data_IF_261956018412
#
_entry.id   IF_261956018412
#
_cell.length_a   1.000
_cell.length_b   1.000
_cell.length_c   1.000
_cell.angle_alpha   90.00
_cell.angle_beta   90.00
_cell.angle_gamma   90.00
#
_symmetry.space_group_name_H-M   'P 1'
#
loop_
_entity.id
_entity.type
_entity.pdbx_description
1 polymer ?
#
# COMPACT_ATOMS: atom_id res chain seq x y z
N UNK A 1 -4.16 10.34 25.27
CA UNK A 1 -3.31 9.31 24.78
C UNK A 1 -3.73 9.19 23.35
N UNK A 2 -3.37 9.24 21.86
CA UNK A 2 -3.79 8.98 20.78
C UNK A 2 -3.41 7.47 20.47
N UNK A 3 -4.73 6.58 20.08
CA UNK A 3 -3.96 5.48 19.69
C UNK A 3 -3.74 5.45 18.73
N UNK A 4 -2.44 4.58 18.79
CA UNK A 4 -1.04 4.36 17.42
C UNK A 4 -1.84 3.16 16.73
N UNK A 5 -1.94 3.12 15.59
CA UNK A 5 -1.87 1.85 14.44
C UNK A 5 -1.38 1.77 13.46
N UNK A 6 -0.75 0.77 12.86
CA UNK A 6 0.14 0.44 11.91
C UNK A 6 -0.98 -0.43 10.58
N UNK A 7 -0.34 0.89 9.55
CA UNK A 7 -1.40 1.22 8.09
C UNK A 7 0.01 0.58 7.04
N UNK A 8 -0.68 -0.67 6.31
CA UNK A 8 -0.27 -0.40 4.88
C UNK A 8 -1.29 0.35 4.20
N UNK A 9 -0.53 0.86 3.17
CA UNK A 9 -0.77 1.92 2.25
C UNK A 9 0.08 1.24 1.03
N UNK A 10 -0.95 0.42 0.25
CA UNK A 10 -0.17 0.16 -1.37
C UNK A 10 -0.53 1.39 -2.12
N UNK A 11 0.23 1.26 -3.16
CA UNK A 11 0.23 2.93 -4.40
C UNK A 11 0.43 4.26 -3.20
N UNK A 12 1.65 4.04 -2.07
CA UNK A 12 1.98 5.23 -1.46
C UNK A 12 2.29 6.01 -2.42
N UNK A 13 3.29 6.06 -3.23
CA UNK A 13 4.11 7.41 -4.08
C UNK A 13 2.99 7.59 -5.36
N UNK A 14 1.76 7.71 -5.77
CA UNK A 14 0.41 7.73 -6.41
C UNK A 14 0.11 8.97 -5.50
N UNK A 15 -0.77 9.73 -6.32
CA UNK A 15 -1.66 10.96 -6.30
C UNK A 15 -2.23 10.68 -5.00
N UNK A 16 -3.27 9.05 -5.18
CA UNK A 16 -4.22 8.89 -3.89
C UNK A 16 -3.42 8.34 -2.51
N UNK A 17 -2.54 7.39 -3.19
CA UNK A 17 -2.21 6.92 -2.15
C UNK A 17 -0.58 8.08 -0.92
N UNK A 18 -0.45 8.69 -1.60
CA UNK A 18 0.62 9.79 -1.16
C UNK A 18 -0.60 10.47 0.25
N UNK A 19 -1.92 11.16 -0.40
CA UNK A 19 -2.29 11.91 0.67
C UNK A 19 -2.73 10.68 1.81
N UNK A 20 -3.42 9.80 1.59
CA UNK A 20 -3.06 8.95 2.53
C UNK A 20 -2.47 8.43 3.60
N UNK A 21 -1.46 8.08 3.09
CA UNK A 21 0.00 8.46 4.31
C UNK A 21 0.31 9.14 4.57
N UNK A 22 -0.21 10.28 4.38
CA UNK A 22 0.55 11.85 4.79
C UNK A 22 -0.81 11.70 6.10
N UNK A 23 -1.60 11.43 6.03
CA UNK A 23 -3.00 11.31 6.72
C UNK A 23 -2.70 10.98 7.96
N UNK A 24 -2.34 9.41 7.55
CA UNK A 24 -2.18 8.41 8.80
C UNK A 24 -0.65 8.95 9.54
N UNK A 25 0.03 9.58 8.68
CA UNK A 25 1.60 10.29 10.01
C UNK A 25 0.99 11.04 10.47
N UNK A 26 0.53 12.27 10.37
CA UNK A 26 0.19 13.14 10.52
C UNK A 26 -0.94 12.92 11.64
N UNK A 27 -1.49 11.63 11.59
CA UNK A 27 -2.41 10.93 13.06
C UNK A 27 -1.81 10.57 13.99
N UNK A 28 -0.10 10.23 13.46
CA UNK A 28 0.66 9.75 14.74
C UNK A 28 1.30 8.08 14.46
N UNK A 29 0.47 7.74 13.16
CA UNK A 29 0.65 6.22 13.00
C UNK A 29 2.20 6.33 12.08
N UNK A 30 1.95 4.37 12.38
CA UNK A 30 2.88 4.11 11.40
C UNK A 30 2.20 3.61 10.55
N UNK A 31 2.84 3.98 8.81
CA UNK A 31 2.61 3.41 7.42
C UNK A 31 4.06 2.54 6.84
N UNK A 32 3.12 1.73 6.56
CA UNK A 32 3.84 0.66 5.90
C UNK A 32 3.48 1.09 3.93
N UNK A 33 4.51 1.44 3.26
CA UNK A 33 4.31 1.93 2.14
C UNK A 33 5.13 1.13 1.10
N UNK A 34 3.93 0.73 0.54
CA UNK A 34 4.18 -0.16 -0.97
C UNK A 34 3.29 0.23 -2.22
N UNK A 35 4.84 0.32 -3.42
CA UNK A 35 4.32 1.00 -4.42
C UNK A 35 5.24 0.45 -5.37
N UNK A 36 5.43 -0.19 -6.59
CA UNK A 36 6.39 -0.63 -7.74
C UNK A 36 7.12 0.65 -8.76
N UNK A 37 6.48 1.58 -8.34
CA UNK A 37 7.24 2.75 -8.96
C UNK A 37 7.09 2.73 -10.38
N UNK A 38 5.65 3.20 -10.71
CA UNK A 38 5.06 2.92 -12.15
C UNK A 38 5.30 4.58 -12.74
N UNK A 39 4.82 4.26 -13.91
CA UNK A 39 4.68 6.28 -14.16
C UNK A 39 3.83 7.02 -13.74
N UNK A 40 2.67 5.99 -12.56
CA UNK A 40 2.10 6.92 -12.05
C UNK A 40 2.35 7.45 -10.16
N UNK A 41 3.73 6.77 -10.38
CA UNK A 41 4.70 6.92 -8.84
C UNK A 41 5.49 8.49 -8.83
N UNK A 42 5.83 8.67 -7.57
CA UNK A 42 6.75 9.74 -7.69
C UNK A 42 7.58 9.40 -6.51
N UNK A 43 8.58 9.66 -7.05
CA UNK A 43 10.03 9.47 -5.57
C UNK A 43 10.04 11.00 -5.02
N UNK A 44 9.40 11.66 -5.07
CA UNK A 44 9.59 13.16 -4.50
C UNK A 44 8.45 13.05 -3.50
N UNK A 45 7.02 11.97 -3.84
CA UNK A 45 6.37 11.58 -2.66
C UNK A 45 6.59 10.63 -1.59
N UNK A 46 7.81 9.82 -2.40
CA UNK A 46 8.50 8.97 -1.29
C UNK A 46 9.17 9.91 -0.41
N UNK A 47 9.91 10.41 -0.68
CA UNK A 47 10.89 11.40 0.38
C UNK A 47 10.21 12.11 0.96
N UNK A 48 8.95 12.74 0.64
CA UNK A 48 8.33 13.86 1.41
C UNK A 48 7.68 12.79 2.49
N UNK A 49 7.50 11.43 2.25
CA UNK A 49 6.47 10.11 3.22
C UNK A 49 7.63 10.15 4.28
N UNK A 50 9.30 10.03 3.65
CA UNK A 50 10.44 9.49 4.54
C UNK A 50 10.54 10.44 5.59
N UNK A 51 10.59 11.72 4.99
CA UNK A 51 10.98 13.00 6.22
C UNK A 51 9.98 13.54 6.80
N UNK A 52 8.51 13.14 6.45
CA UNK A 52 7.48 13.66 7.20
C UNK A 52 7.52 12.44 8.55
N UNK A 53 7.45 11.01 8.25
CA UNK A 53 7.64 9.85 8.97
C UNK A 53 8.31 9.48 10.04
N UNK A 54 9.58 9.76 9.57
CA UNK A 54 11.19 9.37 10.10
C UNK A 54 11.06 7.64 10.07
N UNK A 55 10.87 7.37 11.59
CA UNK A 55 10.97 6.18 11.78
C UNK A 55 9.37 5.50 11.71
N UNK A 56 8.82 6.46 11.51
CA UNK A 56 7.02 5.71 11.45
C UNK A 56 6.71 5.11 9.91
N UNK A 57 7.68 5.57 8.72
CA UNK A 57 7.22 5.14 7.65
C UNK A 57 8.46 4.43 7.25
N UNK A 58 7.94 3.24 6.77
CA UNK A 58 8.59 2.24 5.98
C UNK A 58 8.17 2.10 4.12
N UNK A 59 9.35 2.00 3.30
CA UNK A 59 8.76 1.75 2.18
C UNK A 59 9.47 0.61 1.89
N UNK A 60 8.53 0.10 1.34
CA UNK A 60 8.97 -1.56 0.74
C UNK A 60 8.41 -1.22 -1.02
N UNK A 61 9.50 -1.41 -1.77
CA UNK A 61 9.73 -0.97 -3.30
C UNK A 61 9.57 -2.17 -3.98
N UNK A 62 8.55 -2.64 -4.40
CA UNK A 62 7.84 -3.98 -4.99
C UNK A 62 6.22 -4.31 -5.37
N UNK A 63 6.09 -4.42 -6.19
CA UNK A 63 4.55 -4.96 -6.72
C UNK A 63 3.82 -5.59 -5.83
N UNK A 64 2.61 -5.45 -5.48
CA UNK A 64 1.76 -6.02 -4.10
C UNK A 64 2.20 -7.88 -4.55
N UNK A 65 1.97 -8.18 -5.15
CA UNK A 65 1.91 -9.43 -6.12
C UNK A 65 3.31 -10.25 -5.62
N UNK A 66 4.38 -9.59 -5.22
CA UNK A 66 5.77 -9.80 -5.23
C UNK A 66 5.57 -10.39 -3.53
N UNK A 67 4.88 -9.24 -2.84
CA UNK A 67 4.86 -9.64 -1.51
C UNK A 67 4.56 -11.58 -0.95
N UNK A 68 5.12 -11.31 0.54
CA UNK A 68 5.22 -12.77 0.55
C UNK A 68 4.38 -12.88 2.11
N UNK A 69 4.50 -11.94 2.73
CA UNK A 69 4.17 -11.98 3.97
C UNK A 69 3.67 -10.63 4.40
N UNK A 70 2.47 -10.88 5.48
CA UNK A 70 2.20 -9.25 5.81
C UNK A 70 3.40 -9.10 7.38
N UNK A 71 3.86 -7.99 7.51
CA UNK A 71 3.95 -7.24 9.29
C UNK A 71 2.74 -7.14 9.60
N UNK A 72 3.01 -7.52 11.02
CA UNK A 72 1.67 -6.86 11.85
C UNK A 72 1.18 -5.45 11.68
N UNK A 73 0.09 -5.58 11.27
CA UNK A 73 -1.01 -3.77 11.23
C UNK A 73 -2.12 -4.21 11.33
N UNK A 74 -3.04 -3.39 11.64
CA UNK A 74 -4.41 -3.13 11.93
C UNK A 74 -5.20 -2.81 10.64
N UNK A 75 -4.64 -2.11 9.69
CA UNK A 75 -5.38 -1.81 8.51
C UNK A 75 -4.55 -1.94 7.28
N UNK A 76 -5.10 -2.39 6.12
CA UNK A 76 -5.02 -2.07 5.19
C UNK A 76 -5.26 -1.46 3.77
N UNK A 77 -4.84 0.06 3.31
CA UNK A 77 -5.20 0.71 2.39
C UNK A 77 -4.94 0.67 0.83
N UNK A 78 -5.66 0.02 0.27
CA UNK A 78 -5.51 -0.49 -1.34
C UNK A 78 -5.42 0.83 -2.22
N UNK A 79 -4.23 1.49 -2.83
CA UNK A 79 -4.37 2.83 -3.37
C UNK A 79 -3.67 2.13 -4.46
N UNK A 80 -2.85 1.13 -4.47
CA UNK A 80 -2.36 0.37 -6.05
C UNK A 80 -3.37 0.34 -7.11
N UNK A 81 -3.50 0.81 -7.79
CA UNK A 81 -4.40 0.11 -8.55
C UNK A 81 -3.91 1.28 -10.39
N UNK A 82 -4.74 0.85 -11.48
CA UNK A 82 -3.95 1.45 -13.07
C UNK A 82 -5.32 2.47 -12.86
N UNK A 83 -5.25 3.42 -13.11
CA UNK A 83 -6.18 4.27 -13.29
C UNK A 83 -6.29 5.62 -14.41
N UNK A 84 -5.21 5.16 -14.85
CA UNK A 84 -5.25 6.06 -16.47
C UNK A 84 -5.89 4.98 -17.63
N UNK A 85 -7.18 5.51 -18.34
CA UNK A 85 -8.06 4.48 -18.76
C UNK A 85 -7.26 4.57 -20.12
N UNK A 86 -6.48 5.31 -20.49
CA UNK A 86 -6.17 5.56 -21.82
C UNK A 86 -4.65 4.48 -22.15
N UNK A 87 -4.07 4.02 -21.04
CA UNK A 87 -3.13 3.25 -20.86
C UNK A 87 -4.02 1.67 -20.70
N UNK A 88 -4.80 1.83 -19.78
CA UNK A 88 -5.28 0.25 -19.38
C UNK A 88 -5.80 -0.14 -21.03
N UNK A 89 -6.07 1.09 -22.01
CA UNK A 89 -6.99 0.32 -23.12
C UNK A 89 -5.64 -0.61 -24.17
N UNK A 90 -4.47 0.18 -24.10
CA UNK A 90 -3.13 0.18 -24.65
C UNK A 90 -2.30 -1.29 -23.72
N UNK A 91 -2.79 -1.17 -22.16
CA UNK A 91 -1.74 -2.52 -21.77
C UNK A 91 -2.55 -3.24 -20.80
N UNK A 92 -3.46 -3.44 -21.77
CA UNK A 92 -4.64 -4.28 -20.02
C UNK A 92 -4.28 -5.31 -19.66
N UNK A 93 -3.00 -6.18 -19.53
CA UNK A 93 -2.33 -7.06 -19.06
C UNK A 93 -1.87 -6.17 -17.65
N UNK A 94 -0.92 -5.16 -18.01
CA UNK A 94 -0.60 -4.13 -16.73
C UNK A 94 -1.86 -4.02 -15.62
N UNK A 95 -2.96 -3.72 -16.14
CA UNK A 95 -3.98 -3.11 -15.51
C UNK A 95 -4.52 -4.26 -14.65
N UNK A 96 -5.05 -5.37 -15.47
CA UNK A 96 -5.53 -6.72 -14.69
C UNK A 96 -4.68 -6.96 -13.96
N UNK A 97 -3.35 -7.41 -13.71
CA UNK A 97 -2.12 -7.58 -12.97
C UNK A 97 -2.12 -7.01 -11.56
N UNK A 98 -2.27 -5.24 -11.93
CA UNK A 98 -2.81 -4.14 -10.73
C UNK A 98 -3.75 -4.28 -9.85
N UNK A 99 -5.08 -4.19 -10.47
CA UNK A 99 -6.35 -4.13 -9.98
C UNK A 99 -7.23 -5.21 -9.77
N UNK A 100 -6.47 -6.75 -10.48
CA UNK A 100 -7.25 -7.69 -9.91
C UNK A 100 -6.02 -8.87 -9.53
N UNK A 101 -5.17 -9.34 -9.95
CA UNK A 101 -4.91 -9.92 -9.07
C UNK A 101 -3.95 -9.70 -7.85
N UNK A 102 -3.49 -7.96 -7.90
CA UNK A 102 -3.45 -7.64 -7.04
C UNK A 102 -4.18 -7.48 -5.29
N UNK A 103 -5.45 -7.20 -5.82
CA UNK A 103 -6.61 -8.03 -5.03
C UNK A 103 -6.53 -8.99 -4.29
N UNK A 104 -6.41 -9.84 -5.49
CA UNK A 104 -6.43 -11.58 -4.82
C UNK A 104 -5.39 -11.86 -4.14
N UNK A 105 -3.99 -11.22 -4.17
CA UNK A 105 -3.06 -11.71 -3.40
C UNK A 105 -3.01 -10.91 -2.25
N UNK A 106 -3.65 -9.79 -2.25
CA UNK A 106 -3.90 -9.29 -0.32
C UNK A 106 -4.93 -10.47 0.31
N UNK A 107 -5.75 -10.63 -0.59
CA UNK A 107 -6.64 -11.48 -0.03
C UNK A 107 -6.20 -12.84 0.45
N UNK A 108 -5.55 -13.20 0.28
CA UNK A 108 -4.67 -14.50 0.23
C UNK A 108 -3.26 -14.40 1.19
N UNK A 109 -3.05 -13.06 1.28
CA UNK A 109 -2.06 -12.70 2.69
C UNK A 109 -2.71 -12.78 3.66
N UNK A 110 -3.88 -11.99 3.68
CA UNK A 110 -5.05 -11.65 4.57
C UNK A 110 -5.04 -13.21 5.17
N UNK A 111 -5.62 -13.93 4.29
CA UNK A 111 -6.10 -15.57 4.65
C UNK A 111 -5.02 -16.21 5.50
N UNK A 112 -4.05 -15.92 4.85
CA UNK A 112 -2.51 -16.92 5.45
C UNK A 112 -2.41 -16.14 7.06
N UNK A 113 -2.55 -14.94 7.08
CA UNK A 113 -1.98 -13.90 8.05
C UNK A 113 -3.26 -14.39 9.33
N UNK A 114 -4.30 -14.65 9.28
CA UNK A 114 -5.42 -14.80 10.20
C UNK A 114 -5.40 -16.40 10.38
N UNK A 115 -4.75 -17.48 9.53
CA UNK A 115 -4.47 -18.47 10.02
C UNK A 115 -3.35 -18.79 11.34
N UNK A 116 -2.34 -18.12 10.92
CA UNK A 116 -1.45 -18.13 11.47
C UNK A 116 -1.46 -17.07 12.88
N UNK A 117 -2.26 -16.43 12.79
CA UNK A 117 -2.49 -14.89 14.19
C UNK A 117 -3.72 -15.05 15.19
N UNK A 118 -4.87 -15.95 14.19
CA UNK A 118 -6.13 -15.88 14.88
C UNK A 118 -7.05 -14.24 14.52
N UNK A 119 -6.44 -13.39 14.08
CA UNK A 119 -6.85 -11.79 13.65
C UNK A 119 -6.46 -11.46 11.91
N UNK A 120 -7.37 -10.92 11.67
CA UNK A 120 -6.96 -10.06 10.27
C UNK A 120 -7.27 -8.41 10.12
N UNK A 121 -6.32 -8.07 9.81
CA UNK A 121 -6.28 -6.83 9.23
C UNK A 121 -7.79 -6.45 8.79
N UNK A 122 -7.72 -4.93 9.07
CA UNK A 122 -8.92 -4.64 7.82
C UNK A 122 -8.59 -3.64 6.80
N UNK A 123 -9.07 -4.42 5.37
CA UNK A 123 -8.54 -4.16 3.96
C UNK A 123 -9.42 -2.93 3.64
N UNK A 124 -9.36 -2.00 2.71
CA UNK A 124 -10.15 -0.76 2.10
C UNK A 124 -9.44 -0.80 1.03
#
# INVERSE_FOLDING_TARGET
>A
MVDTKIVYVTGCAGFIGCTVAELCLNMGWYVIGVDKMTYASSNDAVKYLQQLGEDRFKMLTCDINDLTFLYDCDYIINCAAETHVGNSIVNSDEFIHSNVRGVHHLLKLLREYRQENGKTPTLL
#
